data_IF_316818700254
#
_entry.id   IF_316818700254
#
_cell.length_a   1.000
_cell.length_b   1.000
_cell.length_c   1.000
_cell.angle_alpha   90.00
_cell.angle_beta   90.00
_cell.angle_gamma   90.00
#
_symmetry.space_group_name_H-M   'P 1'
#
loop_
_entity.id
_entity.type
_entity.pdbx_description
1 polymer ?
#
# COMPACT_ATOMS: atom_id res chain seq x y z
N UNK A 1 -63.68 9.82 -1.88
CA UNK A 1 -62.99 8.71 -1.64
C UNK A 1 -61.72 9.47 -1.53
N UNK A 2 -61.64 8.83 -0.14
CA UNK A 2 -60.85 10.23 0.85
C UNK A 2 -59.24 10.43 1.39
N UNK A 3 -59.02 11.55 0.83
CA UNK A 3 -57.58 12.97 1.21
C UNK A 3 -56.78 11.75 2.22
N UNK A 4 -57.24 10.84 3.09
CA UNK A 4 -56.42 9.96 4.30
C UNK A 4 -55.75 8.80 3.03
N UNK A 5 -56.36 8.33 2.27
CA UNK A 5 -55.99 7.10 1.78
C UNK A 5 -54.59 7.48 0.82
N UNK A 6 -54.70 8.39 0.47
CA UNK A 6 -53.95 9.30 -0.52
C UNK A 6 -52.81 9.25 0.10
N UNK A 7 -52.53 9.84 1.65
CA UNK A 7 -51.57 10.14 2.63
C UNK A 7 -50.47 9.06 3.64
N UNK A 8 -51.46 7.93 3.28
CA UNK A 8 -51.15 6.56 4.03
C UNK A 8 -50.28 5.55 3.29
N UNK A 9 -51.06 5.82 1.38
CA UNK A 9 -50.21 5.76 0.61
C UNK A 9 -49.05 5.97 0.20
N UNK A 10 -48.75 7.63 0.24
CA UNK A 10 -47.44 8.38 0.04
C UNK A 10 -46.65 8.10 1.39
N UNK A 11 -47.23 7.89 2.74
CA UNK A 11 -45.72 7.41 3.57
C UNK A 11 -45.68 6.08 3.28
N UNK A 12 -45.98 4.55 3.50
CA UNK A 12 -46.13 4.00 2.82
C UNK A 12 -44.66 3.81 1.96
N UNK A 13 -45.28 4.30 0.84
CA UNK A 13 -44.08 4.72 -0.55
C UNK A 13 -42.62 4.83 0.17
N UNK A 14 -42.75 6.34 0.45
CA UNK A 14 -41.53 7.02 1.20
C UNK A 14 -40.61 5.80 2.41
N UNK A 15 -41.58 5.01 3.30
CA UNK A 15 -40.84 4.00 3.91
C UNK A 15 -40.15 2.67 3.06
N UNK A 16 -40.95 2.21 2.01
CA UNK A 16 -40.39 1.25 1.11
C UNK A 16 -38.89 1.66 0.36
N UNK A 17 -38.99 3.45 0.04
CA UNK A 17 -38.24 3.54 -0.67
C UNK A 17 -36.95 4.31 0.24
N UNK A 18 -37.34 4.74 1.80
CA UNK A 18 -36.20 4.49 2.65
C UNK A 18 -35.15 3.20 2.98
N UNK A 19 -35.87 2.11 3.28
CA UNK A 19 -35.50 0.65 3.09
C UNK A 19 -34.77 0.25 2.19
N UNK A 20 -35.42 0.72 0.94
CA UNK A 20 -34.18 0.29 0.08
C UNK A 20 -32.53 0.86 -0.40
N UNK A 21 -32.97 2.15 0.12
CA UNK A 21 -31.77 3.36 -0.31
C UNK A 21 -30.86 3.16 0.85
N UNK A 22 -31.23 2.51 1.73
CA UNK A 22 -30.12 2.34 2.95
C UNK A 22 -29.17 1.80 3.05
N UNK A 23 -29.77 0.64 2.54
CA UNK A 23 -28.72 -0.96 1.91
C UNK A 23 -27.73 -0.47 0.81
N UNK A 24 -28.40 0.10 -0.47
CA UNK A 24 -27.66 0.39 -1.27
C UNK A 24 -26.41 1.06 -0.97
N UNK A 25 -26.68 2.32 -0.04
CA UNK A 25 -25.68 3.38 0.72
C UNK A 25 -24.98 2.44 1.49
N UNK A 26 -24.73 1.49 2.16
CA UNK A 26 -24.17 0.85 2.85
C UNK A 26 -23.30 -0.06 1.95
N UNK A 27 -23.98 -0.85 0.92
CA UNK A 27 -22.98 -1.94 -0.18
C UNK A 27 -21.82 -0.78 -0.81
N UNK A 28 -22.59 0.46 -1.17
CA UNK A 28 -21.36 1.28 -2.25
C UNK A 28 -20.34 2.05 -1.22
N UNK A 29 -20.55 2.15 0.04
CA UNK A 29 -19.51 2.44 0.78
C UNK A 29 -18.92 1.51 1.16
N UNK A 30 -19.05 -0.15 1.63
CA UNK A 30 -17.98 -0.88 1.83
C UNK A 30 -17.19 -0.80 0.30
N UNK A 31 -18.06 -1.22 -0.91
CA UNK A 31 -17.64 -1.41 -2.49
C UNK A 31 -15.89 -0.32 -2.38
N UNK A 32 -16.21 0.70 -1.98
CA UNK A 32 -15.40 1.95 -1.90
C UNK A 32 -14.00 1.41 -1.19
N UNK A 33 -14.48 1.52 -0.07
CA UNK A 33 -13.45 1.25 0.76
C UNK A 33 -12.41 -0.29 0.74
N UNK A 34 -12.98 -1.43 0.18
CA UNK A 34 -12.46 -2.53 -0.74
C UNK A 34 -11.79 -2.19 -1.80
N UNK A 35 -12.30 -1.46 -2.64
CA UNK A 35 -11.39 -1.15 -3.64
C UNK A 35 -10.40 0.04 -3.57
N UNK A 36 -10.49 0.74 -2.28
CA UNK A 36 -9.24 1.80 -2.09
C UNK A 36 -8.29 0.55 -1.16
N UNK A 37 -8.48 -0.34 -0.20
CA UNK A 37 -7.39 -1.15 0.49
C UNK A 37 -7.09 -1.84 -0.51
N UNK A 38 -7.11 -2.96 -1.74
CA UNK A 38 -7.17 -3.57 -2.51
C UNK A 38 -6.03 -2.45 -3.66
N UNK A 39 -5.88 -0.98 -4.05
CA UNK A 39 -5.36 -0.06 -4.47
C UNK A 39 -3.88 -0.19 -3.62
N UNK A 40 -3.86 0.13 -2.26
CA UNK A 40 -3.29 0.65 -0.95
C UNK A 40 -2.30 -0.76 -1.35
N UNK A 41 -3.25 -2.03 -1.23
CA UNK A 41 -1.95 -3.19 -0.86
C UNK A 41 -1.71 -3.45 -2.51
N UNK A 42 -1.78 -2.87 -3.66
CA UNK A 42 -1.36 -3.22 -4.80
C UNK A 42 -0.27 -2.13 -4.82
N UNK A 43 -0.11 -0.65 -4.34
CA UNK A 43 0.99 0.13 -4.50
C UNK A 43 2.11 -0.40 -3.78
N UNK A 44 1.79 -0.96 -2.64
CA UNK A 44 2.72 -1.43 -1.26
C UNK A 44 3.10 -2.66 -2.19
N UNK A 45 2.99 -3.72 -2.65
CA UNK A 45 3.62 -4.61 -3.34
C UNK A 45 4.70 -4.41 -4.29
N UNK A 46 3.85 -3.22 -5.00
CA UNK A 46 5.07 -2.50 -5.89
C UNK A 46 5.97 -2.05 -5.29
N UNK A 47 6.26 -1.25 -4.36
CA UNK A 47 7.32 -0.78 -3.22
C UNK A 47 7.92 -2.22 -2.91
N UNK A 48 7.24 -3.28 -2.34
CA UNK A 48 7.98 -4.31 -1.99
C UNK A 48 8.86 -4.78 -3.16
N UNK A 49 8.37 -5.52 -4.53
CA UNK A 49 8.96 -5.77 -5.65
C UNK A 49 10.27 -4.57 -5.99
N UNK A 50 10.11 -3.41 -6.52
CA UNK A 50 11.33 -2.82 -6.02
C UNK A 50 12.26 -2.51 -5.27
N UNK A 51 11.81 -2.98 -3.94
CA UNK A 51 13.08 -3.32 -2.85
C UNK A 51 14.22 -4.67 -3.42
N UNK A 52 12.90 -5.74 -3.67
CA UNK A 52 13.86 -6.81 -4.19
C UNK A 52 14.85 -6.24 -5.55
N UNK A 53 14.23 -5.90 -6.47
CA UNK A 53 14.88 -5.57 -7.45
C UNK A 53 15.80 -4.72 -7.21
N UNK A 54 15.44 -3.62 -6.29
CA UNK A 54 17.20 -3.31 -5.99
C UNK A 54 18.35 -4.25 -5.37
N UNK A 55 17.57 -5.04 -4.62
CA UNK A 55 18.48 -5.75 -3.85
C UNK A 55 19.60 -6.73 -5.12
N UNK A 56 18.68 -7.52 -6.11
CA UNK A 56 19.37 -7.75 -7.01
C UNK A 56 20.55 -7.05 -7.77
N UNK A 57 19.84 -6.00 -8.19
CA UNK A 57 20.94 -5.29 -9.25
C UNK A 57 22.16 -4.77 -8.00
N UNK A 58 22.05 -4.67 -6.53
CA UNK A 58 23.30 -4.70 -5.78
C UNK A 58 24.20 -5.68 -6.45
N UNK A 59 23.78 -7.04 -5.95
CA UNK A 59 24.37 -8.09 -5.96
C UNK A 59 25.24 -7.95 -7.62
N UNK A 60 24.24 -8.08 -8.33
CA UNK A 60 24.76 -7.93 -10.01
C UNK A 60 25.97 -6.99 -10.00
N UNK A 61 25.63 -5.89 -9.16
CA UNK A 61 26.90 -4.64 -9.78
C UNK A 61 27.85 -5.14 -8.24
N UNK A 62 28.11 -5.61 -7.38
CA UNK A 62 29.33 -6.13 -7.06
C UNK A 62 29.70 -6.91 -7.44
N UNK A 63 29.25 -8.06 -8.48
CA UNK A 63 29.87 -8.93 -8.89
C UNK A 63 30.85 -8.31 -10.32
N UNK A 64 30.09 -7.14 -10.62
CA UNK A 64 31.10 -6.34 -12.00
C UNK A 64 31.64 -5.27 -11.42
N UNK A 65 32.12 -4.95 -10.07
CA UNK A 65 32.92 -4.03 -9.49
C UNK A 65 32.13 -2.50 -9.55
N UNK A 66 31.04 -2.31 -10.00
CA UNK A 66 30.09 -1.32 -10.52
C UNK A 66 29.79 -0.44 -9.41
N UNK A 67 30.44 0.01 -8.68
CA UNK A 67 30.95 0.77 -7.24
C UNK A 67 29.33 1.61 -7.71
N UNK A 68 29.60 2.48 -8.15
CA UNK A 68 28.49 3.81 -8.92
C UNK A 68 27.44 3.66 -8.26
N UNK A 69 26.68 2.33 -9.01
CA UNK A 69 25.31 1.85 -9.39
C UNK A 69 25.11 1.17 -8.37
N UNK A 70 25.95 0.17 -7.84
CA UNK A 70 26.11 -0.51 -5.91
C UNK A 70 25.21 0.23 -5.20
N UNK A 71 25.93 1.67 -5.08
CA UNK A 71 26.08 2.76 -3.88
C UNK A 71 24.40 3.60 -4.71
N UNK A 72 23.72 3.40 -5.76
CA UNK A 72 22.87 4.23 -6.32
C UNK A 72 21.75 3.32 -5.39
N UNK A 73 21.89 1.79 -5.79
CA UNK A 73 20.44 1.14 -5.93
C UNK A 73 20.63 0.70 -3.90
N UNK A 74 21.81 0.96 -3.32
CA UNK A 74 21.98 0.53 -2.35
C UNK A 74 21.31 1.77 -1.25
N UNK A 75 21.36 2.80 -1.61
CA UNK A 75 20.59 4.51 -0.98
C UNK A 75 19.01 3.72 -1.42
N UNK A 76 18.73 3.97 -3.04
CA UNK A 76 16.81 3.51 -3.06
C UNK A 76 16.77 2.57 -1.97
N UNK A 77 17.11 1.40 -2.00
CA UNK A 77 16.53 -0.06 -1.08
C UNK A 77 16.82 0.21 0.24
N UNK A 78 17.47 1.95 0.74
CA UNK A 78 17.36 2.07 2.27
C UNK A 78 15.99 2.74 2.39
N UNK A 79 16.42 3.58 1.38
CA UNK A 79 14.78 4.44 1.61
C UNK A 79 13.70 3.81 1.11
N UNK A 80 13.25 2.85 0.32
CA UNK A 80 12.09 2.10 0.49
C UNK A 80 11.62 1.45 1.63
N UNK A 81 13.04 0.80 2.51
CA UNK A 81 12.80 0.42 4.05
C UNK A 81 12.20 1.61 4.67
N UNK A 82 12.90 2.16 4.86
CA UNK A 82 12.56 3.19 5.74
C UNK A 82 11.40 4.08 5.40
N UNK A 83 10.98 4.63 4.44
CA UNK A 83 9.31 4.68 3.87
C UNK A 83 8.24 4.06 4.15
N UNK A 84 8.82 2.80 3.72
CA UNK A 84 7.58 1.60 4.13
C UNK A 84 7.81 0.28 5.04
N UNK A 85 8.56 0.83 6.48
CA UNK A 85 8.70 -0.11 7.40
C UNK A 85 7.54 -0.74 7.78
N UNK A 86 6.05 -0.01 8.45
CA UNK A 86 5.18 -0.92 8.85
C UNK A 86 4.98 -1.98 8.25
N UNK A 87 4.98 -1.38 6.90
CA UNK A 87 4.30 -2.44 5.57
C UNK A 87 5.16 -3.41 5.59
N UNK A 88 6.22 -3.20 5.44
CA UNK A 88 7.08 -4.38 5.01
C UNK A 88 7.59 -5.46 6.59
N UNK A 89 7.12 -4.98 7.69
CA UNK A 89 6.90 -5.34 8.89
C UNK A 89 5.92 -6.49 8.92
N UNK A 90 4.68 -5.94 8.63
CA UNK A 90 3.99 -6.71 8.55
C UNK A 90 3.80 -7.98 7.50
N UNK A 91 4.44 -7.53 6.00
CA UNK A 91 4.48 -8.49 5.22
C UNK A 91 5.91 -9.45 5.34
N UNK A 92 6.68 -9.33 6.33
CA UNK A 92 7.96 -10.27 6.51
C UNK A 92 8.38 -9.91 7.97
N UNK A 93 7.40 -10.41 9.26
CA UNK A 93 7.57 -10.15 10.53
C UNK A 93 8.99 -10.59 10.89
N UNK A 94 9.67 -11.74 10.37
CA UNK A 94 10.83 -12.44 10.93
C UNK A 94 12.10 -11.10 10.87
N UNK A 95 12.22 -10.96 9.35
CA UNK A 95 13.49 -10.07 9.12
C UNK A 95 13.30 -8.92 10.06
N UNK A 96 14.57 -8.32 10.68
CA UNK A 96 15.24 -7.28 11.28
C UNK A 96 15.20 -6.01 9.87
N UNK A 97 14.49 -4.75 9.77
CA UNK A 97 14.38 -4.58 8.72
C UNK A 97 15.30 -2.98 9.27
N UNK A 98 15.45 -3.01 10.47
CA UNK A 98 16.40 -1.95 10.68
C UNK A 98 18.11 -2.55 10.30
N UNK A 99 18.14 -3.49 10.81
CA UNK A 99 19.35 -3.98 10.42
C UNK A 99 19.66 -3.79 8.96
N UNK A 100 18.33 -4.58 8.20
CA UNK A 100 18.84 -4.48 6.98
C UNK A 100 18.94 -3.28 6.54
N UNK A 101 18.32 -2.24 6.91
CA UNK A 101 18.36 -1.33 6.11
C UNK A 101 19.83 -0.32 6.49
N UNK A 102 20.52 -0.32 8.19
CA UNK A 102 21.93 -0.06 8.54
C UNK A 102 22.89 -0.69 7.90
N UNK A 103 22.51 -2.22 7.11
CA UNK A 103 23.51 -2.92 6.33
C UNK A 103 23.52 -1.87 4.86
N UNK A 104 22.22 -2.02 4.34
CA UNK A 104 21.91 -0.95 3.04
C UNK A 104 23.23 0.20 3.27
N UNK A 105 23.22 1.64 4.23
CA UNK A 105 22.98 2.29 4.69
C UNK A 105 24.51 2.53 4.18
N UNK A 106 25.81 1.42 5.45
CA UNK A 106 26.99 1.01 5.24
C UNK A 106 27.43 1.08 3.96
N UNK A 107 27.33 0.52 2.66
CA UNK A 107 27.51 0.32 1.63
C UNK A 107 28.44 1.71 0.95
N UNK A 108 27.58 2.59 0.89
CA UNK A 108 27.70 4.15 0.69
C UNK A 108 28.33 4.88 1.29
N UNK A 109 28.38 4.67 2.56
CA UNK A 109 29.48 5.40 3.32
C UNK A 109 31.19 4.45 3.09
N UNK A 110 30.97 3.17 2.53
CA UNK A 110 32.23 2.88 2.93
C UNK A 110 32.50 2.64 1.21
N UNK A 111 31.78 2.07 0.17
CA UNK A 111 32.69 2.00 -0.71
C UNK A 111 32.06 3.40 -1.56
N UNK A 112 31.31 3.89 -1.69
CA UNK A 112 31.04 4.83 -2.39
C UNK A 112 31.71 6.77 -2.00
N UNK A 113 32.48 7.12 -2.50
CA UNK A 113 33.13 8.65 -2.38
C UNK A 113 31.84 9.81 -2.02
N UNK A 114 31.40 10.28 -1.12
CA UNK A 114 30.84 11.09 -1.33
C UNK A 114 31.53 12.14 -2.15
#
# INVERSE_FOLDING_TARGET
MNKFNKRVNKFSLLLKFTLIIIPLFFISTNLIRIRKENIIEREVMDRFIEFNLSLEKIENYIETEDWPNTCKEAVKASYLIKENYLVFKKKEPYYDWKEIQNLLEVIPRKFCKS
#
